data_IF_216918317705
#
_entry.id   IF_216918317705
#
_cell.length_a   1.000
_cell.length_b   1.000
_cell.length_c   1.000
_cell.angle_alpha   90.00
_cell.angle_beta   90.00
_cell.angle_gamma   90.00
#
_symmetry.space_group_name_H-M   'P 1'
#
loop_
_entity.id
_entity.type
_entity.pdbx_description
1 polymer ?
#
# COMPACT_ATOMS: atom_id res chain seq x y z
N UNK A 1 19.95 -20.43 5.20
CA UNK A 1 19.56 -19.46 3.71
C UNK A 1 18.81 -18.71 4.45
N UNK A 2 18.60 -17.15 3.89
CA UNK A 2 17.84 -16.44 4.01
C UNK A 2 16.39 -16.59 3.51
N UNK A 3 15.42 -16.58 3.95
CA UNK A 3 14.38 -16.79 3.10
C UNK A 3 13.46 -15.74 2.39
N UNK A 4 13.44 -15.48 1.51
CA UNK A 4 12.70 -14.25 0.48
C UNK A 4 11.92 -14.03 1.04
N UNK A 5 11.02 -12.51 1.48
CA UNK A 5 9.36 -12.87 1.99
C UNK A 5 9.01 -12.23 0.54
N UNK A 6 7.50 -12.67 0.81
CA UNK A 6 6.51 -12.03 -0.03
C UNK A 6 6.59 -10.75 -0.64
N UNK A 7 6.30 -9.75 -1.33
CA UNK A 7 5.98 -8.70 -1.43
C UNK A 7 4.51 -8.36 -1.73
N UNK A 8 3.70 -8.15 -1.33
CA UNK A 8 1.95 -7.82 -1.16
C UNK A 8 1.68 -6.49 -1.31
N UNK A 9 1.77 -6.11 -2.46
CA UNK A 9 1.34 -4.80 -2.74
C UNK A 9 -0.15 -4.64 -2.72
N UNK A 10 -0.82 -3.24 -2.72
CA UNK A 10 -2.06 -2.59 -2.75
C UNK A 10 -2.55 -2.42 -4.42
N UNK A 11 -3.83 -3.33 -5.11
CA UNK A 11 -4.42 -2.82 -5.93
C UNK A 11 -5.57 -2.11 -5.80
N UNK A 12 -6.03 -1.23 -5.88
CA UNK A 12 -7.29 -0.11 -6.16
C UNK A 12 -8.35 -0.05 -7.23
N UNK A 13 -7.26 -0.15 -8.00
CA UNK A 13 -8.15 -0.05 -9.33
C UNK A 13 -7.10 -0.78 -10.35
N UNK A 14 -7.20 -0.73 -11.58
CA UNK A 14 -6.39 -1.18 -12.87
C UNK A 14 -5.56 -0.33 -12.78
N UNK A 15 -5.46 0.71 -13.00
CA UNK A 15 -4.37 1.65 -12.83
C UNK A 15 -2.92 1.24 -11.36
N UNK A 16 -3.16 1.12 -10.22
CA UNK A 16 -2.86 0.57 -9.31
C UNK A 16 -2.26 -0.76 -9.23
N UNK A 17 -3.01 -1.58 -10.04
CA UNK A 17 -2.97 -2.91 -10.34
C UNK A 17 -1.57 -3.06 -11.34
N UNK A 18 -1.75 -2.52 -12.79
CA UNK A 18 -0.64 -2.73 -13.23
C UNK A 18 0.53 -1.77 -13.13
N UNK A 19 0.56 -0.70 -11.72
CA UNK A 19 1.77 0.10 -11.34
C UNK A 19 2.27 -1.12 -10.22
N UNK A 20 1.35 -1.73 -9.34
CA UNK A 20 1.98 -3.19 -8.40
C UNK A 20 2.63 -4.31 -9.47
N UNK A 21 2.20 -4.58 -10.65
CA UNK A 21 3.08 -5.81 -11.08
C UNK A 21 4.40 -5.30 -11.85
N UNK A 22 4.17 -3.95 -12.59
CA UNK A 22 5.52 -3.58 -13.18
C UNK A 22 6.41 -3.44 -12.24
N UNK A 23 6.26 -2.85 -10.93
CA UNK A 23 7.34 -2.52 -10.12
C UNK A 23 7.92 -3.86 -9.02
N UNK A 24 7.12 -4.49 -9.47
CA UNK A 24 7.76 -6.00 -8.67
C UNK A 24 7.23 -6.41 -7.30
N UNK A 25 5.77 -6.50 -7.43
CA UNK A 25 5.40 -7.17 -6.23
C UNK A 25 5.31 -8.98 -6.72
N UNK A 26 5.07 -9.53 -5.85
CA UNK A 26 4.97 -10.86 -5.65
C UNK A 26 3.21 -11.73 -5.58
N UNK A 27 2.59 -10.51 -5.15
CA UNK A 27 1.57 -10.32 -4.83
C UNK A 27 0.79 -9.12 -4.55
N UNK A 28 -0.85 -9.10 -5.47
CA UNK A 28 -1.41 -8.44 -4.98
C UNK A 28 -2.59 -8.25 -4.04
N UNK A 29 -2.99 -7.43 -3.73
CA UNK A 29 -4.62 -7.99 -2.68
C UNK A 29 -5.59 -6.81 -3.29
N UNK A 30 -6.71 -7.09 -4.03
CA UNK A 30 -7.81 -6.31 -4.35
C UNK A 30 -9.04 -6.76 -3.82
N UNK A 31 -10.30 -5.76 -4.23
CA UNK A 31 -11.62 -6.05 -3.82
C UNK A 31 -12.07 -6.07 -5.08
N UNK A 32 -13.11 -6.58 -5.18
CA UNK A 32 -14.84 -7.04 -6.17
C UNK A 32 -15.32 -5.57 -5.87
N UNK A 33 -16.54 -5.99 -6.49
CA UNK A 33 -17.56 -4.78 -5.94
C UNK A 33 -18.30 -4.29 -4.46
N UNK A 34 -18.01 -6.02 -3.77
CA UNK A 34 -18.73 -6.36 -2.69
C UNK A 34 -17.84 -7.06 -1.81
N UNK A 35 -18.35 -7.04 -0.75
CA UNK A 35 -17.55 -7.36 0.28
C UNK A 35 -15.73 -7.25 0.56
N UNK A 36 -15.39 -5.99 -0.35
CA UNK A 36 -14.17 -5.32 0.26
C UNK A 36 -13.88 -4.20 1.06
N UNK A 37 -13.25 -3.99 1.78
CA UNK A 37 -13.10 -2.81 2.47
C UNK A 37 -12.50 -1.92 1.45
N UNK A 38 -12.77 -0.38 2.25
CA UNK A 38 -12.69 0.88 1.17
C UNK A 38 -13.48 0.85 -0.27
N UNK A 39 -14.34 1.30 0.41
CA UNK A 39 -15.87 2.10 -0.68
C UNK A 39 -15.43 3.24 -1.48
N UNK A 40 -13.73 3.93 -1.23
CA UNK A 40 -13.71 4.90 -2.28
C UNK A 40 -13.21 4.49 -2.98
N UNK A 41 -11.64 3.61 -3.44
CA UNK A 41 -11.36 3.06 -4.59
C UNK A 41 -12.72 2.14 -5.52
N UNK A 42 -12.33 2.92 -6.97
CA UNK A 42 -13.59 1.97 -7.88
C UNK A 42 -13.71 0.51 -7.64
N UNK A 43 -12.57 -0.27 -6.87
CA UNK A 43 -12.83 -1.47 -6.75
C UNK A 43 -12.77 -2.55 -8.26
N UNK A 44 -13.01 -3.83 -8.18
CA UNK A 44 -12.73 -4.89 -9.51
C UNK A 44 -14.09 -5.30 -9.51
N UNK A 45 -14.88 -4.28 -11.22
CA UNK A 45 -16.25 -5.09 -11.41
C UNK A 45 -15.71 -6.37 -11.85
N UNK A 46 -16.54 -7.77 -11.85
CA UNK A 46 -16.20 -8.89 -12.49
C UNK A 46 -15.25 -8.91 -13.52
N UNK A 47 -15.57 -8.16 -14.58
CA UNK A 47 -14.94 -8.51 -15.99
C UNK A 47 -13.33 -8.14 -16.00
N UNK A 48 -13.19 -6.51 -14.72
CA UNK A 48 -12.28 -6.48 -14.64
C UNK A 48 -11.18 -7.50 -13.77
N UNK A 49 -12.34 -8.20 -13.24
CA UNK A 49 -11.38 -9.05 -11.60
C UNK A 49 -11.07 -10.38 -12.63
N UNK A 50 -11.65 -10.49 -13.32
CA UNK A 50 -10.94 -12.07 -14.18
C UNK A 50 -10.40 -11.57 -15.52
N UNK A 51 -9.91 -10.17 -15.50
CA UNK A 51 -8.72 -9.54 -16.72
C UNK A 51 -7.60 -9.24 -15.78
N UNK A 52 -7.76 -9.33 -14.55
CA UNK A 52 -6.95 -8.69 -13.35
C UNK A 52 -6.44 -9.91 -13.01
N UNK A 53 -7.01 -10.80 -12.98
CA UNK A 53 -6.36 -12.41 -12.31
C UNK A 53 -5.56 -13.21 -13.63
N UNK A 54 -6.03 -12.83 -14.87
CA UNK A 54 -5.19 -13.31 -15.94
C UNK A 54 -4.35 -12.48 -16.33
N UNK A 55 -4.30 -11.68 -16.52
CA UNK A 55 -2.92 -10.52 -16.65
C UNK A 55 -1.60 -10.62 -15.22
N UNK A 56 -1.83 -10.84 -14.01
CA UNK A 56 -1.27 -11.23 -12.48
C UNK A 56 -0.35 -12.32 -13.14
N UNK A 57 -1.50 -13.60 -13.16
CA UNK A 57 -1.26 -14.67 -13.68
C UNK A 57 0.31 -14.62 -15.12
N UNK A 58 -0.43 -14.02 -15.90
CA UNK A 58 0.97 -14.15 -17.03
C UNK A 58 2.31 -13.16 -16.58
N UNK A 59 2.28 -12.63 -15.54
CA UNK A 59 3.47 -12.00 -15.44
C UNK A 59 4.11 -12.90 -14.18
N UNK A 60 3.14 -13.94 -13.60
CA UNK A 60 3.88 -14.61 -12.34
C UNK A 60 3.14 -14.05 -10.91
N UNK A 61 2.55 -12.89 -11.02
CA UNK A 61 1.89 -12.13 -9.64
C UNK A 61 0.52 -12.96 -9.20
N UNK A 62 0.35 -13.11 -7.84
CA UNK A 62 -0.68 -13.67 -7.46
C UNK A 62 -1.51 -12.40 -7.06
N UNK A 63 -3.14 -13.28 -7.02
CA UNK A 63 -4.14 -12.01 -6.47
C UNK A 63 -4.75 -12.66 -5.67
N UNK A 64 -5.08 -11.94 -4.61
CA UNK A 64 -5.47 -12.31 -3.28
C UNK A 64 -6.88 -10.88 -2.86
N UNK A 65 -8.06 -11.70 -2.95
CA UNK A 65 -9.36 -10.87 -2.96
C UNK A 65 -9.98 -10.89 -1.67
N UNK A 66 -9.93 -9.75 -1.57
CA UNK A 66 -10.61 -9.18 0.24
C UNK A 66 -12.05 -9.35 0.75
N UNK A 67 -12.52 -10.58 1.55
CA UNK A 67 -13.81 -10.68 1.52
C UNK A 67 -13.76 -10.12 3.19
N UNK A 68 -13.13 -8.82 3.26
CA UNK A 68 -12.69 -8.15 4.86
C UNK A 68 -13.57 -6.89 5.68
N UNK A 69 -15.18 -7.51 4.59
CA UNK A 69 -16.02 -6.52 5.60
C UNK A 69 -16.68 -7.46 6.48
N UNK A 70 -17.70 -6.92 7.74
CA UNK A 70 -18.31 -7.73 8.55
C UNK A 70 -19.57 -7.71 8.00
N UNK A 71 -20.05 -8.61 7.25
CA UNK A 71 -21.31 -8.61 6.52
C UNK A 71 -22.64 -8.71 6.73
N UNK A 72 -23.78 -7.84 6.43
CA UNK A 72 -25.13 -8.16 7.24
C UNK A 72 -25.63 -9.14 7.02
N UNK A 73 -26.88 -9.56 8.02
CA UNK A 73 -28.00 -10.62 7.49
C UNK A 73 -28.12 -10.19 6.49
N UNK A 74 -28.67 -9.09 5.91
CA UNK A 74 -29.06 -9.03 4.45
C UNK A 74 -28.18 -8.97 3.24
N UNK A 75 -26.86 -9.68 3.27
CA UNK A 75 -25.96 -9.45 2.12
C UNK A 75 -25.59 -10.84 2.59
N UNK A 76 -25.72 -11.89 3.33
CA UNK A 76 -25.22 -13.20 3.45
C UNK A 76 -25.58 -13.84 2.52
N UNK A 77 -26.97 -13.93 1.62
CA UNK A 77 -27.37 -14.70 1.26
C UNK A 77 -26.62 -14.61 -0.56
N UNK A 78 -25.81 -12.99 -0.77
CA UNK A 78 -25.19 -12.92 -2.00
C UNK A 78 -23.58 -13.75 -2.07
N UNK A 79 -23.29 -14.16 -1.06
CA UNK A 79 -21.77 -14.74 -0.45
C UNK A 79 -21.68 -15.54 -1.61
N UNK A 80 -22.47 -16.88 -1.43
CA UNK A 80 -21.89 -17.95 -2.13
C UNK A 80 -21.60 -17.75 -3.66
N UNK A 81 -22.72 -17.25 -4.35
CA UNK A 81 -22.15 -16.55 -5.87
C UNK A 81 -21.58 -16.22 -5.82
N UNK A 82 -20.83 -14.64 -5.15
CA UNK A 82 -20.04 -14.04 -5.37
C UNK A 82 -18.55 -14.97 -5.10
N UNK A 83 -18.44 -16.15 -3.72
CA UNK A 83 -17.38 -17.21 -3.78
C UNK A 83 -16.72 -17.70 -4.92
N UNK A 84 -17.89 -18.41 -5.49
CA UNK A 84 -17.87 -19.06 -6.62
C UNK A 84 -17.76 -18.65 -7.60
N UNK A 85 -17.91 -17.48 -7.50
CA UNK A 85 -17.49 -16.64 -9.39
C UNK A 85 -16.22 -16.73 -9.07
N UNK A 86 -15.88 -16.13 -8.22
CA UNK A 86 -13.97 -15.36 -8.22
C UNK A 86 -13.39 -16.49 -7.79
N UNK A 87 -13.70 -17.46 -7.13
CA UNK A 87 -13.25 -18.90 -7.61
C UNK A 87 -12.76 -19.52 -9.04
N UNK A 88 -13.98 -19.20 -9.96
CA UNK A 88 -13.79 -19.31 -10.94
C UNK A 88 -13.18 -18.32 -12.00
N UNK A 89 -12.86 -17.11 -11.43
CA UNK A 89 -12.08 -16.15 -12.05
C UNK A 89 -10.17 -16.56 -11.42
N UNK A 90 -10.38 -17.69 -10.70
CA UNK A 90 -8.90 -17.94 -10.43
C UNK A 90 -8.19 -17.12 -9.25
N UNK A 91 -8.57 -16.68 -8.43
CA UNK A 91 -8.09 -15.74 -7.45
C UNK A 91 -7.29 -16.86 -6.48
N UNK A 92 -6.49 -16.47 -6.23
CA UNK A 92 -5.16 -17.15 -5.56
C UNK A 92 -5.15 -17.25 -4.14
N UNK A 93 -5.93 -16.61 -3.26
CA UNK A 93 -6.39 -16.42 -1.44
C UNK A 93 -7.85 -15.70 -1.68
N UNK A 94 -8.35 -16.41 -0.23
CA UNK A 94 -9.40 -15.17 0.08
C UNK A 94 -8.77 -14.54 1.78
N UNK A 95 -8.94 -12.79 1.66
CA UNK A 95 -8.31 -12.19 2.75
C UNK A 95 -9.68 -11.70 3.10
N UNK A 96 -10.53 -12.88 4.45
CA UNK A 96 -11.20 -12.70 5.01
C UNK A 96 -11.45 -12.09 6.75
N UNK A 97 -12.24 -11.66 7.99
CA UNK A 97 -12.23 -10.87 8.79
C UNK A 97 -13.64 -12.01 9.58
N UNK A 98 -14.36 -12.22 8.94
CA UNK A 98 -16.00 -12.87 9.51
C UNK A 98 -15.65 -13.97 9.76
N UNK A 99 -15.95 -14.54 10.74
CA UNK A 99 -15.78 -16.25 10.50
C UNK A 99 -16.90 -17.05 9.86
N UNK A 100 -17.85 -16.44 9.60
CA UNK A 100 -18.89 -17.00 8.47
C UNK A 100 -18.72 -17.19 7.63
N UNK A 101 -18.15 -15.81 7.10
CA UNK A 101 -17.77 -15.28 5.74
C UNK A 101 -16.07 -16.55 5.41
N UNK A 102 -15.15 -16.70 6.42
CA UNK A 102 -14.44 -18.04 5.96
C UNK A 102 -14.94 -19.19 6.18
N UNK A 103 -16.04 -19.36 6.98
CA UNK A 103 -16.71 -20.94 6.97
C UNK A 103 -17.25 -21.52 5.32
N UNK A 104 -18.00 -19.80 4.89
CA UNK A 104 -18.76 -19.62 3.52
C UNK A 104 -17.36 -20.38 2.42
N UNK A 105 -16.19 -19.62 2.55
CA UNK A 105 -15.21 -19.94 1.44
C UNK A 105 -14.65 -21.07 1.97
N UNK A 106 -14.60 -22.21 2.40
CA UNK A 106 -14.21 -22.98 2.56
C UNK A 106 -15.33 -24.30 2.05
N UNK A 107 -16.77 -23.76 2.43
CA UNK A 107 -17.72 -24.26 1.74
C UNK A 107 -17.99 -24.17 0.44
N UNK A 108 -17.62 -23.32 -0.03
CA UNK A 108 -18.27 -22.58 -1.90
C UNK A 108 -16.90 -22.87 -2.59
N UNK A 109 -15.38 -22.64 -2.24
CA UNK A 109 -14.63 -22.51 -2.81
C UNK A 109 -13.05 -23.45 -1.76
N UNK A 110 -13.57 -24.99 -1.45
CA UNK A 110 -12.28 -25.18 -0.82
C UNK A 110 -11.01 -25.53 -0.92
N UNK A 111 -10.80 -25.25 -2.23
CA UNK A 111 -9.37 -25.21 -3.13
C UNK A 111 -8.88 -23.94 -3.65
N UNK A 112 -9.58 -22.61 -2.83
CA UNK A 112 -8.87 -21.57 -2.62
C UNK A 112 -8.28 -21.00 -1.26
N UNK A 113 -7.49 -20.88 -0.83
CA UNK A 113 -6.34 -20.77 0.59
C UNK A 113 -7.53 -19.36 0.87
N UNK A 114 -7.27 -19.60 2.21
CA UNK A 114 -7.71 -18.65 3.17
C UNK A 114 -6.52 -17.75 4.18
N UNK A 115 -6.57 -16.65 3.86
CA UNK A 115 -5.93 -15.52 4.85
C UNK A 115 -6.80 -15.03 5.59
N UNK A 116 -6.05 -15.36 6.81
CA UNK A 116 -6.97 -14.45 8.00
C UNK A 116 -6.91 -12.40 8.12
N UNK A 117 -7.67 -11.88 7.73
CA UNK A 117 -7.44 -10.19 7.67
C UNK A 117 -6.97 -10.40 9.23
N UNK A 118 -5.95 -8.29 9.37
CA UNK A 118 -5.95 -8.21 10.49
C UNK A 118 -6.99 -7.25 10.95
N UNK A 119 -7.90 -7.59 10.38
CA UNK A 119 -9.45 -7.16 10.97
C UNK A 119 -9.84 -7.85 12.12
N UNK A 120 -9.76 -9.46 12.15
CA UNK A 120 -9.75 -10.42 12.87
C UNK A 120 -9.03 -9.85 14.29
N UNK A 121 -8.18 -9.44 14.08
CA UNK A 121 -7.63 -8.40 15.71
C UNK A 121 -6.50 -9.64 16.43
N UNK A 122 -6.01 -10.57 15.45
CA UNK A 122 -4.86 -11.33 15.89
C UNK A 122 -3.74 -10.55 16.46
N UNK A 123 -3.71 -10.89 18.15
CA UNK A 123 -2.91 -10.66 18.71
C UNK A 123 -1.94 -11.86 19.36
N UNK A 124 -2.27 -13.03 19.38
CA UNK A 124 -1.33 -13.81 20.03
C UNK A 124 -1.24 -15.29 19.30
N UNK A 125 -0.40 -16.43 19.15
CA UNK A 125 -0.57 -17.99 19.52
C UNK A 125 -1.82 -18.16 19.29
N UNK A 126 -2.50 -17.96 20.05
CA UNK A 126 -3.78 -19.27 20.33
C UNK A 126 -4.69 -18.92 19.32
N UNK A 127 -4.98 -17.29 19.01
CA UNK A 127 -5.78 -17.17 18.10
C UNK A 127 -5.56 -17.69 16.50
N UNK A 128 -4.25 -17.15 16.49
CA UNK A 128 -3.53 -17.73 15.62
C UNK A 128 -3.55 -19.49 15.27
N UNK A 129 -3.26 -20.44 16.14
CA UNK A 129 -3.55 -21.62 16.46
C UNK A 129 -5.08 -21.98 15.66
N UNK A 130 -6.17 -21.47 16.80
CA UNK A 130 -7.62 -21.51 15.78
C UNK A 130 -7.67 -21.30 14.69
N UNK A 131 -7.13 -19.96 14.07
CA UNK A 131 -7.37 -19.67 13.03
C UNK A 131 -7.06 -20.93 11.91
N UNK A 132 -5.73 -21.79 11.93
CA UNK A 132 -5.14 -22.62 11.30
C UNK A 132 -5.98 -23.84 11.67
N UNK A 133 -6.44 -24.26 12.69
CA UNK A 133 -7.08 -25.24 12.72
C UNK A 133 -8.60 -25.71 12.03
N UNK A 134 -8.86 -24.22 11.84
CA UNK A 134 -10.34 -23.77 10.95
C UNK A 134 -10.05 -23.77 9.37
N UNK A 135 -8.54 -23.95 9.14
CA UNK A 135 -8.00 -23.59 7.56
C UNK A 135 -7.48 -22.81 7.32
N UNK A 136 -6.59 -21.94 7.90
CA UNK A 136 -5.98 -20.74 7.79
C UNK A 136 -4.95 -21.14 7.36
N UNK A 137 -4.32 -20.61 5.81
CA UNK A 137 -2.79 -20.99 5.67
C UNK A 137 -2.30 -19.83 5.78
N UNK A 138 -3.04 -18.69 6.01
CA UNK A 138 -1.77 -17.50 6.13
C UNK A 138 -2.98 -16.48 7.37
N UNK A 139 -2.06 -15.98 8.43
CA UNK A 139 -2.65 -14.57 8.99
C UNK A 139 -2.04 -13.02 9.03
N UNK A 140 -3.12 -12.27 9.17
CA UNK A 140 -2.45 -11.16 9.11
C UNK A 140 -2.78 -10.36 10.90
N UNK A 141 -1.22 -10.07 10.90
CA UNK A 141 -1.39 -9.82 12.23
C UNK A 141 -1.62 -8.36 12.57
N UNK A 142 -2.30 -8.49 13.83
CA UNK A 142 -2.89 -6.45 14.26
C UNK A 142 -1.33 -5.89 14.24
N UNK A 143 -1.62 -4.47 13.77
CA UNK A 143 -0.72 -3.89 13.84
C UNK A 143 0.43 -3.16 14.96
N UNK A 144 -0.27 -3.37 16.60
CA UNK A 144 0.05 -2.89 17.79
C UNK A 144 0.65 -4.37 18.50
N UNK A 145 1.16 -5.10 17.49
CA UNK A 145 2.21 -6.31 17.85
C UNK A 145 3.76 -5.50 17.86
N UNK A 146 4.48 -5.78 18.83
CA UNK A 146 6.39 -5.87 19.03
C UNK A 146 6.42 -7.04 18.07
N UNK A 147 7.56 -6.52 17.31
CA UNK A 147 8.56 -7.49 16.46
C UNK A 147 9.13 -9.10 17.35
N UNK A 148 9.26 -9.00 18.71
CA UNK A 148 9.34 -10.16 19.60
C UNK A 148 8.10 -10.55 19.91
N UNK A 149 7.14 -10.03 19.92
CA UNK A 149 5.69 -10.85 19.67
C UNK A 149 5.41 -11.58 18.49
N UNK A 150 5.42 -10.94 18.02
CA UNK A 150 5.32 -11.86 16.25
C UNK A 150 6.36 -12.84 15.84
N UNK A 151 7.88 -12.91 16.36
CA UNK A 151 8.32 -13.97 16.60
C UNK A 151 7.71 -14.85 17.48
N UNK A 152 7.52 -14.58 18.86
CA UNK A 152 6.46 -15.39 19.84
C UNK A 152 5.87 -16.61 19.25
N UNK A 153 4.95 -15.49 18.28
CA UNK A 153 3.56 -15.92 17.26
C UNK A 153 4.26 -17.25 16.31
N UNK A 154 4.94 -17.22 16.10
CA UNK A 154 6.17 -17.82 14.78
C UNK A 154 6.73 -19.15 15.66
N UNK A 155 7.01 -18.73 16.59
CA UNK A 155 7.56 -20.31 17.54
C UNK A 155 6.55 -20.91 17.97
N UNK A 156 5.49 -20.48 17.99
CA UNK A 156 4.51 -21.02 18.74
C UNK A 156 3.31 -21.72 17.88
N UNK A 157 3.57 -21.52 16.36
CA UNK A 157 2.38 -22.24 15.43
C UNK A 157 3.55 -22.54 14.75
N UNK A 158 2.34 -23.51 14.11
CA UNK A 158 3.29 -24.57 12.53
C UNK A 158 3.59 -23.75 11.50
N UNK A 159 4.89 -24.49 11.08
CA UNK A 159 5.42 -23.93 10.37
C UNK A 159 4.76 -23.50 8.95
N UNK A 160 3.88 -24.33 8.61
CA UNK A 160 3.09 -24.13 7.29
C UNK A 160 2.07 -23.25 7.41
N UNK A 161 1.67 -22.65 8.69
CA UNK A 161 0.71 -21.29 8.66
C UNK A 161 1.47 -19.91 8.37
N UNK A 162 1.66 -19.22 7.14
CA UNK A 162 2.26 -18.05 6.80
C UNK A 162 1.99 -17.12 7.87
N UNK A 163 2.79 -15.79 7.96
CA UNK A 163 2.66 -14.96 9.01
C UNK A 163 2.97 -13.37 8.00
N UNK A 164 1.62 -12.80 7.85
CA UNK A 164 1.97 -11.47 7.15
C UNK A 164 1.50 -10.28 8.10
N UNK A 165 2.62 -9.48 8.06
CA UNK A 165 2.93 -8.27 8.77
C UNK A 165 2.40 -7.11 7.74
N UNK A 166 1.92 -6.25 7.77
CA UNK A 166 2.31 -4.41 7.42
C UNK A 166 3.53 -4.06 7.55
N UNK A 167 3.97 -3.52 6.75
CA UNK A 167 5.32 -2.92 6.90
C UNK A 167 5.61 -1.32 5.88
N UNK A 168 4.72 -1.02 5.22
CA UNK A 168 4.39 0.45 5.11
C UNK A 168 2.77 1.07 4.45
N UNK A 169 2.91 2.29 4.99
CA UNK A 169 1.60 3.06 4.59
C UNK A 169 0.60 3.83 5.84
N UNK A 170 -0.28 3.78 5.65
CA UNK A 170 -1.05 4.80 7.04
C UNK A 170 -1.21 3.80 7.71
N UNK A 171 -1.30 4.20 9.20
CA UNK A 171 -1.11 3.52 10.99
C UNK A 171 -2.59 4.10 10.98
N UNK A 172 -3.66 3.25 11.97
CA UNK A 172 -4.84 3.89 12.32
C UNK A 172 -4.36 4.13 14.11
N UNK A 173 -5.30 5.11 14.08
CA UNK A 173 -5.77 5.74 16.30
C UNK A 173 -6.53 4.56 16.82
N UNK A 174 -7.25 3.31 15.77
CA UNK A 174 -7.90 2.82 15.99
C UNK A 174 -7.13 1.50 16.42
N UNK A 175 -7.83 0.83 17.19
CA UNK A 175 -7.34 -0.97 17.25
C UNK A 175 -7.48 -1.33 15.93
N UNK A 176 -7.11 -2.64 15.15
CA UNK A 176 -7.25 -2.84 14.07
C UNK A 176 -8.81 -3.13 13.77
N UNK A 177 -9.45 -3.15 12.93
CA UNK A 177 -10.91 -3.21 13.05
C UNK A 177 -11.67 -3.50 14.05
N UNK A 178 -11.60 -2.10 14.74
CA UNK A 178 -12.35 -1.87 16.10
C UNK A 178 -13.14 -0.58 16.11
N UNK A 179 -12.99 0.34 14.59
CA UNK A 179 -12.94 1.44 15.05
C UNK A 179 -15.00 2.26 15.12
N UNK A 180 -15.44 3.03 15.61
CA UNK A 180 -17.04 2.99 15.82
C UNK A 180 -16.23 5.00 15.28
N UNK A 181 -15.77 6.02 15.48
CA UNK A 181 -15.76 7.22 16.04
C UNK A 181 -15.99 7.48 14.57
N UNK A 182 -15.93 6.86 13.08
CA UNK A 182 -16.53 7.22 12.05
C UNK A 182 -17.94 6.83 11.56
N UNK A 183 -18.76 6.15 12.39
CA UNK A 183 -19.77 5.89 12.72
C UNK A 183 -20.43 6.74 13.78
N UNK A 184 -19.90 6.77 14.23
CA UNK A 184 -20.57 8.10 15.45
C UNK A 184 -20.76 9.40 14.87
N UNK A 185 -19.88 9.87 14.01
CA UNK A 185 -19.58 11.29 14.00
C UNK A 185 -20.54 11.07 12.23
N UNK A 186 -20.42 10.37 11.90
CA UNK A 186 -20.53 10.95 10.52
C UNK A 186 -22.22 9.80 9.84
N UNK A 187 -22.40 8.38 10.61
CA UNK A 187 -23.33 7.71 9.99
C UNK A 187 -22.14 6.70 9.18
N UNK A 188 -20.94 6.93 8.97
CA UNK A 188 -19.79 6.09 7.86
C UNK A 188 -20.00 5.21 8.88
N UNK A 189 -19.76 3.65 8.09
CA UNK A 189 -18.95 2.48 9.31
C UNK A 189 -17.62 1.93 8.51
N UNK A 190 -16.82 2.76 9.45
CA UNK A 190 -15.33 2.50 9.28
C UNK A 190 -14.84 0.50 8.97
N UNK A 191 -15.77 0.10 9.82
CA UNK A 191 -15.69 -1.47 9.73
C UNK A 191 -16.37 -2.36 8.57
N UNK A 192 -16.86 -1.24 7.66
CA UNK A 192 -17.19 -1.84 6.62
C UNK A 192 -16.71 -0.93 5.15
N UNK A 193 -15.47 -0.63 5.88
CA UNK A 193 -15.02 -0.17 4.86
C UNK A 193 -15.39 1.65 4.03
N UNK A 194 -16.17 2.31 4.80
CA UNK A 194 -17.23 3.46 4.74
C UNK A 194 -16.29 4.47 5.74
N UNK A 195 -14.65 4.29 6.04
CA UNK A 195 -14.15 5.49 6.58
C UNK A 195 -14.17 6.88 6.60
N UNK A 196 -14.97 7.50 7.02
CA UNK A 196 -14.88 8.99 6.53
C UNK A 196 -13.45 9.74 7.30
N UNK A 197 -12.81 9.02 7.59
CA UNK A 197 -10.95 9.38 8.54
C UNK A 197 -11.32 10.29 9.75
N UNK A 198 -12.23 10.05 10.26
CA UNK A 198 -12.27 11.74 11.45
C UNK A 198 -11.36 11.81 12.11
N UNK A 199 -10.70 10.84 12.19
CA UNK A 199 -9.18 10.94 13.35
C UNK A 199 -8.20 11.95 12.60
N UNK A 200 -8.26 12.18 11.13
CA UNK A 200 -7.45 13.23 10.67
C UNK A 200 -8.83 14.44 10.11
N UNK A 201 -9.67 14.71 11.46
CA UNK A 201 -10.53 16.02 11.23
C UNK A 201 -9.95 16.78 11.80
N UNK A 202 -10.01 18.46 11.37
CA UNK A 202 -9.49 19.32 12.61
C UNK A 202 -10.59 19.22 14.04
N UNK A 203 -10.00 19.47 15.21
CA UNK A 203 -10.75 19.27 15.98
C UNK A 203 -10.56 20.53 16.79
N UNK A 204 -11.84 21.01 18.08
CA UNK A 204 -10.95 21.45 19.06
C UNK A 204 -11.51 20.89 20.12
N UNK A 205 -10.51 20.66 21.11
CA UNK A 205 -10.70 19.64 22.48
C UNK A 205 -10.76 20.63 23.59
N UNK A 206 -11.92 20.63 24.40
CA UNK A 206 -11.52 21.35 25.75
C UNK A 206 -12.20 20.35 27.06
N UNK A 207 -11.64 19.61 27.90
CA UNK A 207 -11.49 19.29 28.98
C UNK A 207 -12.35 20.01 29.89
N UNK A 208 -13.75 19.65 30.35
CA UNK A 208 -14.74 20.38 30.85
C UNK A 208 -14.12 20.41 32.45
N UNK A 209 -13.48 19.18 32.93
CA UNK A 209 -13.44 19.42 34.58
C UNK A 209 -11.99 19.74 34.53
N UNK A 210 -11.26 19.74 33.80
CA UNK A 210 -9.61 20.49 33.42
C UNK A 210 -9.53 22.19 33.45
N UNK A 211 -10.22 23.06 34.25
CA UNK A 211 -10.29 24.18 33.33
C UNK A 211 -9.09 24.62 33.25
N UNK A 212 -8.67 25.22 32.01
CA UNK A 212 -7.24 25.92 31.39
C UNK A 212 -6.35 25.07 31.10
N UNK A 213 -6.34 23.60 30.93
CA UNK A 213 -5.66 22.49 30.21
C UNK A 213 -6.11 21.93 28.93
N UNK A 214 -5.57 22.96 28.02
CA UNK A 214 -5.70 22.89 26.81
C UNK A 214 -4.96 20.93 26.39
N UNK A 215 -5.21 20.24 25.45
CA UNK A 215 -4.48 19.54 25.01
C UNK A 215 -4.21 19.99 23.82
N UNK A 216 -2.64 20.31 23.48
CA UNK A 216 -2.03 20.93 22.04
C UNK A 216 -2.59 20.34 21.02
N UNK A 217 -3.32 21.12 20.49
CA UNK A 217 -4.14 20.91 18.88
C UNK A 217 -3.15 21.63 18.16
N UNK A 218 -2.14 21.36 17.39
CA UNK A 218 -1.19 22.03 16.30
C UNK A 218 -2.52 22.60 15.51
N UNK A 219 -2.44 24.08 15.26
CA UNK A 219 -2.91 24.78 14.60
C UNK A 219 -2.06 24.82 13.30
N UNK A 220 -2.11 24.37 11.98
CA UNK A 220 -1.33 24.79 10.56
C UNK A 220 -2.33 25.51 9.42
N UNK A 221 -1.72 26.07 8.80
CA UNK A 221 -2.49 26.92 8.20
C UNK A 221 -4.01 26.17 7.30
N UNK A 222 -3.69 24.87 7.14
CA UNK A 222 -4.89 23.84 6.43
C UNK A 222 -5.91 23.51 7.82
N UNK A 223 -5.29 23.71 8.79
CA UNK A 223 -6.31 22.74 9.99
C UNK A 223 -5.46 22.59 11.07
N UNK A 224 -6.45 21.91 12.22
CA UNK A 224 -5.97 21.61 13.11
C UNK A 224 -6.17 19.60 12.86
N UNK A 225 -5.25 19.17 13.64
CA UNK A 225 -4.78 17.68 13.63
C UNK A 225 -4.84 17.15 14.79
N UNK A 226 -5.76 16.49 15.76
CA UNK A 226 -5.74 15.87 16.86
C UNK A 226 -5.30 14.09 17.04
N UNK A 227 -5.10 13.88 16.14
CA UNK A 227 -5.53 12.38 15.87
C UNK A 227 -4.60 11.84 14.79
N UNK A 228 -3.79 12.55 14.10
CA UNK A 228 -3.07 12.39 13.44
C UNK A 228 -2.02 11.29 13.24
N UNK A 229 -2.32 10.27 12.57
CA UNK A 229 -1.14 9.14 12.83
C UNK A 229 -0.05 9.12 11.87
N UNK A 230 0.72 8.84 11.98
CA UNK A 230 2.37 8.69 11.36
C UNK A 230 1.73 7.86 10.22
N UNK A 231 2.93 7.63 9.40
CA UNK A 231 3.01 6.54 8.30
C UNK A 231 3.91 5.62 8.61
N UNK A 232 3.54 4.49 8.12
CA UNK A 232 4.61 3.03 8.97
C UNK A 232 5.29 2.89 7.57
N UNK A 233 6.53 2.78 7.84
CA UNK A 233 8.09 2.52 7.37
C UNK A 233 8.91 1.83 8.28
N UNK A 234 8.66 0.75 7.64
CA UNK A 234 10.02 -0.48 7.65
C UNK A 234 11.06 -0.98 6.70
N UNK A 235 11.70 -0.25 5.87
CA UNK A 235 12.05 -0.17 4.74
C UNK A 235 13.60 -0.39 5.29
N UNK A 236 14.26 0.25 6.33
CA UNK A 236 15.57 -0.12 6.68
C UNK A 236 16.11 -1.22 7.66
N UNK A 237 14.37 -2.28 8.09
CA UNK A 237 14.41 -2.75 8.99
C UNK A 237 13.70 -4.35 8.76
N UNK A 238 14.18 -4.64 7.01
CA UNK A 238 14.08 -5.56 6.24
C UNK A 238 15.05 -7.25 7.12
N UNK A 239 16.10 -7.00 7.56
CA UNK A 239 16.31 -8.02 8.54
C UNK A 239 15.88 -8.11 9.58
N UNK A 240 15.48 -7.27 10.45
CA UNK A 240 14.70 -7.55 11.90
C UNK A 240 13.00 -8.20 11.63
N UNK A 241 12.75 -8.14 10.13
CA UNK A 241 11.33 -8.18 9.53
C UNK A 241 11.20 -10.24 9.10
N UNK A 242 12.43 -10.56 8.70
CA UNK A 242 13.17 -11.37 8.19
C UNK A 242 13.15 -12.26 9.02
N UNK A 243 13.86 -12.20 10.05
CA UNK A 243 14.13 -12.70 11.51
C UNK A 243 12.95 -13.13 12.36
N UNK A 244 12.30 -12.55 12.61
CA UNK A 244 11.17 -12.65 13.05
C UNK A 244 10.09 -13.62 12.54
N UNK A 245 10.63 -14.14 11.47
CA UNK A 245 9.75 -14.92 10.71
C UNK A 245 8.48 -14.70 9.66
N UNK A 246 8.63 -13.19 9.42
CA UNK A 246 7.26 -12.89 8.54
C UNK A 246 7.33 -13.50 7.56
N UNK A 247 6.49 -13.84 6.77
CA UNK A 247 6.74 -14.56 5.34
C UNK A 247 5.83 -13.74 4.34
N UNK A 248 4.93 -12.76 4.57
CA UNK A 248 4.88 -11.34 4.19
C UNK A 248 4.70 -10.53 4.36
N UNK A 249 5.63 -9.32 3.47
CA UNK A 249 5.63 -8.25 3.99
C UNK A 249 4.38 -7.17 2.77
N UNK A 250 3.61 -6.69 3.49
CA UNK A 250 2.24 -6.04 3.03
C UNK A 250 2.53 -4.42 3.28
N UNK A 251 2.43 -3.59 1.90
CA UNK A 251 2.22 -2.62 1.60
C UNK A 251 0.43 -1.92 1.90
N UNK A 252 0.18 -1.07 2.99
CA UNK A 252 -1.32 -0.47 3.07
C UNK A 252 -0.91 0.82 1.82
N UNK A 253 -1.95 0.73 1.43
CA UNK A 253 -2.01 2.22 0.03
C UNK A 253 -3.29 1.91 -0.70
N UNK A 254 -4.41 1.04 -1.12
CA UNK A 254 -5.22 0.98 -1.47
C UNK A 254 -6.38 1.96 -2.13
N UNK A 255 -5.99 2.65 -1.43
CA UNK A 255 -6.72 3.82 -1.50
C UNK A 255 -5.63 5.32 -2.15
N UNK A 256 -4.60 4.75 -2.02
CA UNK A 256 -3.38 6.27 -2.31
C UNK A 256 -3.15 5.96 -4.18
N UNK A 257 -2.51 6.91 -4.66
CA UNK A 257 -2.35 7.22 -6.02
C UNK A 257 -1.66 5.85 -6.75
N UNK A 258 -1.59 5.31 -7.94
CA UNK A 258 -1.05 4.42 -9.09
C UNK A 258 0.88 4.78 -8.66
N UNK A 259 1.00 6.03 -8.97
CA UNK A 259 2.56 6.94 -8.27
C UNK A 259 3.18 6.26 -7.18
N UNK A 260 2.41 6.34 -5.98
CA UNK A 260 2.30 5.92 -4.77
C UNK A 260 2.82 4.26 -4.19
N UNK A 261 1.90 3.25 -5.59
CA UNK A 261 1.89 2.04 -5.45
C UNK A 261 3.42 1.78 -6.34
N UNK A 262 3.64 2.18 -7.41
CA UNK A 262 4.67 1.88 -8.15
C UNK A 262 6.16 2.32 -7.67
N UNK A 263 6.38 3.98 -6.63
CA UNK A 263 7.60 4.02 -6.00
C UNK A 263 7.93 3.03 -4.05
N UNK A 264 6.73 2.79 -3.90
CA UNK A 264 6.61 2.06 -2.42
C UNK A 264 6.96 0.54 -3.11
N UNK A 265 6.26 -0.07 -4.13
CA UNK A 265 6.87 -1.11 -4.66
C UNK A 265 8.14 -1.81 -5.13
N UNK A 266 8.44 -0.43 -5.94
CA UNK A 266 9.82 -0.80 -6.19
C UNK A 266 10.54 -0.59 -5.24
N UNK A 267 10.72 0.77 -4.57
CA UNK A 267 11.73 0.54 -2.87
C UNK A 267 11.56 -0.38 -2.29
N UNK A 268 10.69 -1.54 -1.99
CA UNK A 268 10.59 -2.69 -1.20
C UNK A 268 11.10 -3.58 -1.87
N UNK A 269 10.56 -3.63 -3.01
CA UNK A 269 11.45 -4.90 -3.89
C UNK A 269 12.76 -4.77 -4.15
N UNK A 270 13.68 -3.40 -4.57
CA UNK A 270 15.27 -3.24 -3.99
C UNK A 270 15.27 -3.25 -3.19
N UNK A 271 14.56 -2.72 -1.94
CA UNK A 271 15.68 -3.13 -0.83
C UNK A 271 15.42 -4.84 -0.29
N UNK A 272 14.24 -5.57 -0.58
CA UNK A 272 14.43 -6.87 -0.14
C UNK A 272 15.53 -8.16 -1.19
N UNK A 273 15.70 -6.97 -2.48
CA UNK A 273 16.70 -8.16 -3.30
C UNK A 273 18.31 -7.70 -2.87
N UNK A 274 18.57 -6.14 -2.52
CA UNK A 274 19.56 -5.63 -1.92
C UNK A 274 20.04 -6.71 -0.68
N UNK A 275 18.87 -6.65 0.15
CA UNK A 275 19.27 -7.94 1.76
C UNK A 275 19.35 -9.58 0.97
N UNK A 276 18.50 -9.57 -0.11
CA UNK A 276 18.99 -11.44 -0.67
C UNK A 276 20.05 -11.45 -1.07
N UNK A 277 20.33 -10.56 -1.86
CA UNK A 277 22.18 -10.46 -2.24
C UNK A 277 23.28 -10.13 -1.15
N UNK A 278 23.18 -9.71 -0.40
CA UNK A 278 23.82 -9.59 1.16
C UNK A 278 24.59 -10.48 1.73
N UNK A 279 25.69 -10.73 2.38
CA UNK A 279 25.97 -11.40 3.37
C UNK A 279 25.34 -11.86 4.64
N UNK A 280 25.37 -12.47 5.32
CA UNK A 280 24.75 -12.57 6.65
C UNK A 280 25.51 -11.43 7.65
N UNK A 281 24.20 -10.45 7.83
CA UNK A 281 25.03 -9.49 8.98
C UNK A 281 26.10 -8.01 8.67
N UNK A 282 25.91 -8.17 7.16
CA UNK A 282 26.11 -7.17 6.34
C UNK A 282 25.46 -6.24 5.62
N UNK A 283 24.34 -6.12 5.92
CA UNK A 283 22.69 -5.61 4.62
C UNK A 283 22.76 -3.78 5.64
N UNK A 284 23.05 -3.08 4.10
CA UNK A 284 22.95 -1.58 4.49
C UNK A 284 22.03 -1.41 3.39
N UNK A 285 20.71 -0.59 3.24
CA UNK A 285 19.98 -0.30 2.79
C UNK A 285 20.65 0.74 1.88
N UNK A 286 20.90 0.64 0.85
CA UNK A 286 21.31 1.64 -0.20
C UNK A 286 20.71 3.26 -0.42
N UNK A 287 21.44 4.05 0.20
CA UNK A 287 20.55 5.49 0.46
C UNK A 287 19.31 5.96 -0.70
N UNK A 288 19.51 5.69 -1.90
CA UNK A 288 18.69 5.78 -2.92
C UNK A 288 17.79 5.56 -2.77
N UNK A 289 17.68 4.10 -2.44
CA UNK A 289 15.91 3.33 -2.37
C UNK A 289 15.39 4.26 -0.68
N UNK A 290 15.81 4.92 0.59
CA UNK A 290 15.10 5.15 1.48
C UNK A 290 14.83 6.24 0.60
N UNK A 291 15.67 7.27 -0.01
CA UNK A 291 14.84 8.85 -0.76
C UNK A 291 14.14 8.24 -1.44
N UNK A 292 13.90 7.12 -2.12
CA UNK A 292 12.45 7.07 -2.93
C UNK A 292 11.29 6.82 -2.39
N UNK A 293 11.10 6.26 -1.13
CA UNK A 293 9.83 6.20 0.22
C UNK A 293 9.19 7.63 0.35
N UNK A 294 10.43 8.53 0.59
CA UNK A 294 9.97 10.20 0.53
C UNK A 294 9.32 10.97 -0.53
N UNK A 295 9.56 10.55 -1.75
CA UNK A 295 9.25 11.06 -2.78
C UNK A 295 7.59 10.79 -3.61
N UNK A 296 7.13 10.06 -2.39
CA UNK A 296 5.47 10.11 -2.58
C UNK A 296 4.50 11.08 -1.93
N UNK A 297 3.54 11.23 -1.63
CA UNK A 297 2.97 11.82 -0.86
C UNK A 297 2.46 11.46 0.65
N UNK A 298 3.17 11.28 1.60
CA UNK A 298 3.49 10.95 2.96
C UNK A 298 3.19 11.53 4.09
N UNK A 299 2.87 11.23 5.71
CA UNK A 299 2.76 11.69 6.94
C UNK A 299 4.57 11.34 7.67
N UNK A 300 4.99 12.05 8.24
CA UNK A 300 6.28 11.43 9.24
C UNK A 300 6.06 10.31 9.92
N UNK A 301 7.53 9.62 9.14
CA UNK A 301 7.47 8.68 8.87
C UNK A 301 7.75 7.35 10.39
N UNK A 302 7.00 6.24 10.91
CA UNK A 302 7.36 5.42 12.59
C UNK A 302 7.61 4.27 11.85
N UNK A 303 8.29 3.77 12.80
CA UNK A 303 7.99 1.92 12.32
C UNK A 303 7.26 1.39 13.56
N UNK A 304 5.99 1.92 12.97
CA UNK A 304 4.48 1.78 14.23
C UNK A 304 4.75 1.00 15.69
N UNK A 305 4.62 -0.30 15.93
CA UNK A 305 4.83 -0.83 17.41
C UNK A 305 5.71 -1.41 17.24
N UNK A 306 6.65 -1.67 16.59
CA UNK A 306 7.44 -2.90 16.03
C UNK A 306 8.87 -3.08 17.18
N UNK A 307 9.33 -1.61 17.73
CA UNK A 307 10.08 -1.56 18.41
C UNK A 307 9.66 -0.68 20.14
N UNK A 308 8.43 -0.49 19.67
CA UNK A 308 8.10 0.77 20.63
C UNK A 308 6.13 -0.11 21.07
N UNK A 309 6.11 0.40 22.65
CA UNK A 309 4.69 0.12 22.71
C UNK A 309 3.72 1.38 22.78
N UNK A 310 2.16 1.45 22.47
CA UNK A 310 1.43 2.36 22.05
C UNK A 310 1.82 3.36 23.81
N UNK A 311 1.72 2.63 24.82
CA UNK A 311 1.85 3.41 25.78
C UNK A 311 3.25 4.53 25.91
N UNK A 312 4.26 3.54 25.23
CA UNK A 312 5.53 4.60 25.05
C UNK A 312 5.91 5.86 23.85
N UNK A 313 4.97 5.01 23.20
CA UNK A 313 5.04 6.42 21.48
C UNK A 313 3.76 5.88 21.03
N UNK A 314 2.76 7.14 21.46
CA UNK A 314 1.08 6.68 20.08
C UNK A 314 1.45 7.04 18.91
N UNK A 315 2.84 7.11 17.92
CA UNK A 315 2.62 7.24 16.91
C UNK A 315 1.83 8.74 16.37
N UNK A 316 1.89 9.66 16.69
CA UNK A 316 1.22 10.78 16.45
C UNK A 316 2.08 11.92 15.47
N UNK A 317 1.68 12.38 14.54
CA UNK A 317 2.61 13.38 14.02
C UNK A 317 1.78 14.51 14.74
N UNK A 318 2.47 15.46 15.46
CA UNK A 318 2.03 16.70 15.88
C UNK A 318 2.43 18.13 15.03
N UNK A 319 3.14 17.82 13.58
CA UNK A 319 3.46 18.83 12.54
C UNK A 319 2.86 18.24 11.56
N UNK A 320 1.20 17.69 11.74
CA UNK A 320 -0.21 17.60 10.42
C UNK A 320 0.55 17.72 8.93
N UNK A 321 -0.57 16.99 8.66
CA UNK A 321 -0.35 16.99 7.16
C UNK A 321 0.35 16.03 6.62
N UNK A 322 0.32 16.23 5.03
CA UNK A 322 1.10 14.91 3.59
C UNK A 322 2.09 16.00 3.18
N UNK A 323 3.04 15.78 3.56
CA UNK A 323 3.98 15.98 2.77
C UNK A 323 4.09 15.73 1.21
N UNK A 324 4.46 16.72 0.53
CA UNK A 324 4.02 16.40 -1.16
C UNK A 324 5.29 17.35 -1.75
N UNK A 325 6.17 16.36 -2.25
CA UNK A 325 7.96 17.51 -2.59
C UNK A 325 7.75 17.13 -4.17
N UNK A 326 6.90 16.11 -4.70
CA UNK A 326 7.15 15.14 -6.19
C UNK A 326 6.12 15.66 -6.21
N UNK A 327 5.79 15.90 -8.09
CA UNK A 327 4.58 15.42 -9.15
C UNK A 327 5.31 14.73 -9.99
N UNK A 328 4.50 13.80 -10.46
CA UNK A 328 4.46 13.33 -11.76
C UNK A 328 4.50 14.18 -12.94
N UNK A 329 5.44 14.33 -14.08
CA UNK A 329 5.43 14.86 -14.94
C UNK A 329 5.09 14.54 -16.18
N UNK A 330 5.07 13.13 -16.79
CA UNK A 330 4.77 12.13 -17.48
C UNK A 330 5.29 10.76 -17.41
N UNK A 331 4.69 9.89 -18.34
CA UNK A 331 4.75 8.87 -18.70
C UNK A 331 5.42 8.51 -20.00
N UNK A 332 6.95 7.88 -20.10
CA UNK A 332 7.32 7.33 -21.23
C UNK A 332 6.50 6.18 -21.96
N UNK A 333 6.42 6.32 -23.59
CA UNK A 333 6.00 5.72 -24.29
C UNK A 333 6.76 4.61 -24.88
N UNK A 334 7.81 5.35 -25.09
CA UNK A 334 9.11 4.74 -25.77
C UNK A 334 10.38 5.68 -26.32
N UNK A 335 11.38 4.96 -26.61
CA UNK A 335 12.23 6.00 -26.86
C UNK A 335 13.08 5.46 -28.46
N UNK A 336 13.46 6.35 -29.02
CA UNK A 336 13.98 6.11 -30.63
C UNK A 336 14.26 7.48 -30.70
N UNK A 337 15.64 7.52 -32.15
CA UNK A 337 16.02 8.68 -33.08
C UNK A 337 16.54 9.83 -31.85
N UNK A 338 16.91 9.34 -30.80
CA UNK A 338 17.83 10.51 -30.15
C UNK A 338 16.20 11.35 -29.45
N UNK A 339 15.03 10.58 -29.22
CA UNK A 339 14.08 10.90 -28.44
C UNK A 339 13.32 10.39 -27.40
N UNK A 340 12.74 11.21 -26.24
CA UNK A 340 12.14 10.47 -25.27
C UNK A 340 10.68 10.72 -26.11
N UNK A 341 9.81 9.81 -26.24
CA UNK A 341 8.38 10.11 -26.30
C UNK A 341 7.27 9.85 -25.12
N UNK A 342 6.76 10.80 -25.08
CA UNK A 342 6.22 10.93 -23.16
C UNK A 342 4.50 11.41 -23.78
N UNK A 343 3.79 10.74 -22.89
CA UNK A 343 2.32 11.26 -22.38
C UNK A 343 2.47 12.57 -21.30
N UNK A 344 1.82 13.64 -21.19
CA UNK A 344 1.64 14.19 -20.07
C UNK A 344 1.09 13.54 -18.87
N UNK A 345 1.20 14.22 -17.92
CA UNK A 345 0.65 14.03 -16.49
C UNK A 345 0.87 15.43 -15.55
N UNK A 346 1.22 16.22 -15.73
CA UNK A 346 1.28 17.75 -15.20
C UNK A 346 2.50 18.05 -16.22
N UNK A 347 2.01 20.28 -15.71
CA UNK A 347 2.88 21.02 -16.66
C UNK A 347 3.99 21.17 -16.40
N UNK A 348 5.60 21.09 -17.01
CA UNK A 348 6.61 21.18 -16.84
C UNK A 348 6.71 22.28 -18.04
N UNK A 349 7.94 22.79 -17.75
CA UNK A 349 9.08 23.44 -18.52
C UNK A 349 10.25 23.35 -19.35
N UNK A 350 10.73 23.39 -20.57
CA UNK A 350 11.76 23.70 -20.72
C UNK A 350 12.82 24.09 -19.85
N UNK A 351 14.44 23.68 -19.82
CA UNK A 351 15.03 24.41 -18.67
C UNK A 351 14.61 23.63 -16.96
N UNK A 352 13.85 22.68 -17.19
CA UNK A 352 13.14 22.00 -15.89
C UNK A 352 14.34 20.33 -15.76
N UNK A 353 14.51 20.27 -14.24
CA UNK A 353 15.19 18.99 -14.35
C UNK A 353 13.74 17.87 -14.13
N UNK A 354 14.07 16.57 -14.58
CA UNK A 354 13.34 15.49 -14.36
C UNK A 354 13.66 14.20 -13.91
N UNK A 355 13.73 13.45 -12.95
CA UNK A 355 13.83 12.25 -12.57
C UNK A 355 12.93 11.06 -13.19
N UNK A 356 13.58 10.20 -13.80
CA UNK A 356 13.49 8.94 -13.79
C UNK A 356 13.26 7.83 -12.87
N UNK A 357 11.61 7.09 -12.66
CA UNK A 357 11.65 6.32 -11.96
C UNK A 357 11.19 5.06 -12.60
N UNK A 358 11.92 3.85 -12.77
CA UNK A 358 12.59 2.46 -13.90
C UNK A 358 12.21 1.41 -12.40
N UNK A 359 11.62 0.38 -12.88
CA UNK A 359 11.56 -0.96 -12.16
C UNK A 359 12.77 -1.37 -11.75
N UNK A 360 13.70 -1.51 -10.52
CA UNK A 360 14.59 -2.40 -9.87
C UNK A 360 16.18 -1.45 -10.02
N UNK A 361 15.39 0.10 -11.06
CA UNK A 361 16.74 0.88 -10.94
C UNK A 361 16.91 2.43 -10.05
N UNK A 362 17.89 2.63 -10.24
CA UNK A 362 18.37 3.80 -9.40
C UNK A 362 18.08 4.72 -10.23
N UNK A 363 17.30 6.39 -9.42
CA UNK A 363 16.59 7.23 -10.51
C UNK A 363 17.86 7.52 -11.62
N UNK A 364 17.66 8.60 -12.95
CA UNK A 364 18.32 9.30 -13.45
C UNK A 364 17.67 10.64 -13.50
N UNK A 365 18.74 11.77 -13.14
CA UNK A 365 18.00 12.52 -13.18
C UNK A 365 18.63 13.48 -14.53
N UNK A 366 17.60 14.41 -15.26
CA UNK A 366 18.29 15.04 -16.62
C UNK A 366 18.13 16.38 -16.59
N UNK A 367 18.12 17.39 -17.71
CA UNK A 367 17.54 18.29 -17.76
C UNK A 367 16.86 18.37 -18.80
N UNK A 368 15.27 19.16 -19.01
CA UNK A 368 14.80 19.31 -20.78
C UNK A 368 15.53 20.13 -21.40
N UNK A 369 16.20 19.97 -22.01
CA UNK A 369 17.07 20.71 -22.89
C UNK A 369 15.86 21.46 -24.66
N UNK A 370 15.49 20.58 -24.67
CA UNK A 370 14.52 20.45 -26.28
C UNK A 370 13.43 19.99 -25.85
N UNK A 371 12.15 20.61 -26.29
CA UNK A 371 11.08 19.96 -26.29
C UNK A 371 10.13 20.23 -27.34
N UNK A 372 9.52 19.20 -28.14
CA UNK A 372 8.79 19.34 -29.00
C UNK A 372 7.51 18.70 -28.87
N UNK A 373 6.47 19.01 -29.37
CA UNK A 373 5.04 18.75 -29.36
C UNK A 373 4.46 17.64 -30.45
N UNK A 374 3.23 17.13 -30.32
CA UNK A 374 3.14 16.10 -30.97
C UNK A 374 3.08 16.15 -32.63
N UNK A 375 3.22 17.59 -33.18
CA UNK A 375 3.72 17.60 -34.75
C UNK A 375 4.84 18.15 -35.03
N UNK A 376 5.85 17.60 -33.93
CA UNK A 376 7.32 18.17 -34.10
C UNK A 376 7.93 19.62 -33.81
N UNK A 377 6.77 20.19 -33.47
CA UNK A 377 6.97 21.67 -33.34
C UNK A 377 7.82 22.29 -31.95
N UNK A 378 9.16 22.74 -31.93
CA UNK A 378 9.36 23.06 -30.67
C UNK A 378 8.85 24.49 -29.41
N UNK A 379 8.42 23.66 -28.24
CA UNK A 379 7.85 24.13 -27.34
C UNK A 379 8.06 24.61 -26.02
N UNK A 380 8.24 25.27 -25.33
CA UNK A 380 8.80 25.77 -24.26
C UNK A 380 7.89 25.28 -22.68
N UNK A 381 6.93 24.51 -23.11
CA UNK A 381 6.24 23.56 -21.97
C UNK A 381 5.35 22.35 -22.52
N UNK A 382 4.58 21.88 -21.55
CA UNK A 382 3.68 20.79 -22.02
C UNK A 382 2.20 21.28 -21.48
N UNK A 383 1.07 22.58 -21.75
CA UNK A 383 0.23 22.70 -21.34
C UNK A 383 -1.10 22.07 -20.73
N UNK A 384 -1.32 21.13 -21.66
CA UNK A 384 -2.32 20.31 -22.27
C UNK A 384 -2.86 18.65 -21.43
N UNK A 385 -3.16 18.49 -20.68
CA UNK A 385 -3.63 17.20 -20.03
C UNK A 385 -3.23 16.33 -21.09
N UNK A 386 -2.75 15.13 -21.07
CA UNK A 386 -2.72 13.76 -21.60
C UNK A 386 -1.73 14.11 -23.31
N UNK A 387 -1.57 15.12 -23.53
CA UNK A 387 -0.47 15.95 -24.47
C UNK A 387 0.53 14.66 -24.69
N UNK A 388 0.40 14.37 -25.99
CA UNK A 388 1.89 13.93 -26.52
C UNK A 388 3.03 14.54 -26.71
N UNK A 389 4.25 14.67 -26.36
CA UNK A 389 5.43 15.37 -26.45
C UNK A 389 6.91 14.37 -26.58
N UNK A 390 7.75 15.08 -26.86
CA UNK A 390 8.45 14.49 -27.04
C UNK A 390 9.91 15.01 -26.70
N UNK A 391 11.25 14.81 -25.89
CA UNK A 391 11.96 15.78 -25.41
C UNK A 391 13.69 14.47 -26.03
N UNK A 392 14.19 15.79 -26.26
CA UNK A 392 15.65 15.19 -26.58
C UNK A 392 16.42 15.11 -26.03
N UNK A 393 17.07 13.47 -26.06
CA UNK A 393 17.93 13.08 -25.18
C UNK A 393 17.98 11.74 -25.78
N UNK A 394 19.71 11.43 -25.41
CA UNK A 394 20.45 10.07 -25.88
C UNK A 394 20.28 9.08 -24.78
N UNK A 395 19.14 9.47 -23.44
CA UNK A 395 18.64 8.20 -22.28
C UNK A 395 17.83 7.87 -23.11
N UNK A 396 17.91 6.01 -22.46
CA UNK A 396 17.39 5.21 -22.78
C UNK A 396 16.37 4.76 -21.65
N UNK A 397 14.42 5.23 -21.95
CA UNK A 397 13.95 4.69 -21.18
C UNK A 397 13.13 3.52 -21.50
N UNK A 398 12.66 2.53 -20.55
CA UNK A 398 11.79 1.31 -20.70
C UNK A 398 10.47 2.07 -21.05
N UNK A 399 9.27 1.17 -22.06
CA UNK A 399 7.64 1.56 -22.01
C UNK A 399 7.26 2.04 -20.55
N UNK A 400 6.41 2.74 -19.96
CA UNK A 400 5.93 2.99 -18.71
C UNK A 400 6.76 3.73 -17.55
N UNK A 401 8.42 4.18 -17.88
CA UNK A 401 9.21 5.21 -16.98
C UNK A 401 8.36 6.21 -16.75
N UNK A 402 8.41 6.13 -15.62
CA UNK A 402 7.64 7.37 -14.43
C UNK A 402 8.38 8.70 -14.70
N UNK A 403 8.42 10.23 -15.37
CA UNK A 403 9.08 10.96 -15.05
C UNK A 403 8.09 12.27 -14.31
N UNK A 404 9.47 12.36 -13.00
CA UNK A 404 8.97 13.36 -11.92
C UNK A 404 9.56 14.25 -11.90
N UNK A 405 9.20 15.49 -11.19
CA UNK A 405 9.87 16.76 -10.75
C UNK A 405 9.57 16.86 -9.64
N UNK A 406 10.89 17.56 -8.75
CA UNK A 406 10.92 17.51 -6.86
C UNK A 406 10.11 19.40 -7.22
N UNK A 407 9.11 19.80 -6.25
CA UNK A 407 8.21 21.18 -6.23
C UNK A 407 9.47 21.66 -4.86
N UNK A 408 9.99 22.49 -5.69
CA UNK A 408 10.99 23.39 -4.36
C UNK A 408 9.79 24.46 -4.59
N UNK A 409 9.09 24.71 -3.21
CA UNK A 409 8.45 25.69 -2.74
C UNK A 409 9.48 27.31 -2.05
#
# INVERSE_FOLDING_TARGET
MKRRPELLSPAGDFERFEAALRFGADAVYLAGSSFGMRAGPQNFPEEDLIKAVKEAHENGVKVYLTLNTLPRNSEIPLLPDFIEMTAGAGVDAYIAADIGTMAYCKKYAPSVPLHVSTQAGIVNYLTANEFYNMGAERIVTARELSLSEIAEIRAKTPKELQIECFVHGSMCMSFSGRCLLSNYLTGRDANRGECAQPCRWQYALMEKTREGRYFPVNEEEDGTYILNSEDMCMIEHIPELTAAGIDSFKIEGRAKSAYYTAVITNAYRAAIDAYMCSESGSFVLPRWILDEVRKVSYRDYCTGFYFDSPHEKANISFEGGYRREWDVMAVVENCRDGFIYCEQRNKFFRGDTLESLEPGKKPQSFVVTELFDENGESTDSTPRAMMKFKIRSDLKFVPGTILRKQNIK
#
